data_IF_387123371325
#
_entry.id   IF_387123371325
#
_cell.length_a   1.000
_cell.length_b   1.000
_cell.length_c   1.000
_cell.angle_alpha   90.00
_cell.angle_beta   90.00
_cell.angle_gamma   90.00
#
_symmetry.space_group_name_H-M   'P 1'
#
loop_
_entity.id
_entity.type
_entity.pdbx_description
1 polymer ?
#
# COMPACT_ATOMS: atom_id res chain seq x y z
N UNK A 1 -50.32 28.27 -21.85
CA UNK A 1 -50.34 28.23 -20.31
C UNK A 1 -49.35 26.73 -20.35
N UNK A 2 -49.36 25.74 -20.98
CA UNK A 2 -48.51 24.64 -21.38
C UNK A 2 -46.97 24.52 -21.13
N UNK A 3 -46.87 25.55 -22.19
CA UNK A 3 -45.13 25.47 -22.89
C UNK A 3 -44.47 26.05 -22.21
N UNK A 4 -45.14 27.52 -21.10
CA UNK A 4 -44.15 28.27 -20.11
C UNK A 4 -44.08 27.58 -18.66
N UNK A 5 -45.07 26.56 -18.57
CA UNK A 5 -44.71 25.59 -17.83
C UNK A 5 -43.47 24.23 -17.85
N UNK A 6 -43.53 23.87 -18.51
CA UNK A 6 -42.38 23.22 -19.69
C UNK A 6 -40.97 24.01 -19.46
N UNK A 7 -40.73 24.89 -20.08
CA UNK A 7 -39.44 25.79 -20.12
C UNK A 7 -38.92 25.96 -18.71
N UNK A 8 -40.22 26.58 -17.78
CA UNK A 8 -39.63 26.66 -16.10
C UNK A 8 -39.33 25.01 -15.98
N UNK A 9 -39.93 24.21 -16.17
CA UNK A 9 -39.56 22.85 -15.99
C UNK A 9 -38.24 22.67 -16.31
N UNK A 10 -37.65 22.87 -17.49
CA UNK A 10 -36.21 22.98 -17.68
C UNK A 10 -35.64 23.60 -17.48
N UNK A 11 -35.57 24.72 -17.06
CA UNK A 11 -34.92 25.97 -16.43
C UNK A 11 -34.35 25.18 -15.08
N UNK A 12 -35.78 24.70 -14.44
CA UNK A 12 -35.03 23.93 -13.11
C UNK A 12 -34.02 22.63 -13.04
N UNK A 13 -34.63 21.79 -14.05
CA UNK A 13 -33.66 20.96 -14.56
C UNK A 13 -31.84 21.02 -14.87
N UNK A 14 -31.60 22.25 -15.58
CA UNK A 14 -30.48 22.87 -15.65
C UNK A 14 -29.82 23.38 -14.36
N UNK A 15 -30.37 23.97 -13.74
CA UNK A 15 -29.93 24.54 -12.32
C UNK A 15 -29.55 23.62 -11.54
N UNK A 16 -30.25 22.33 -11.34
CA UNK A 16 -30.13 20.60 -10.75
C UNK A 16 -29.19 20.09 -11.52
N UNK A 17 -28.81 20.16 -12.56
CA UNK A 17 -27.47 19.50 -12.79
C UNK A 17 -26.18 20.77 -12.41
N UNK A 18 -26.74 21.99 -12.39
CA UNK A 18 -25.35 23.02 -12.09
C UNK A 18 -24.74 22.15 -10.70
N UNK A 19 -25.74 22.14 -9.78
CA UNK A 19 -25.49 21.61 -8.43
C UNK A 19 -24.71 20.14 -8.60
N UNK A 20 -23.99 20.06 -9.37
CA UNK A 20 -23.30 18.49 -9.63
C UNK A 20 -22.58 18.22 -8.21
N UNK A 21 -23.01 17.11 -7.80
CA UNK A 21 -23.21 16.88 -6.01
C UNK A 21 -21.79 16.70 -5.70
N UNK A 22 -21.45 17.89 -4.81
CA UNK A 22 -19.59 17.58 -3.75
C UNK A 22 -19.78 16.48 -3.56
N UNK A 23 -20.69 15.49 -3.22
CA UNK A 23 -20.49 14.17 -3.17
C UNK A 23 -19.61 13.29 -4.14
N UNK A 24 -20.37 13.52 -5.63
CA UNK A 24 -19.82 12.95 -6.68
C UNK A 24 -18.18 13.24 -7.12
N UNK A 25 -18.06 14.72 -6.56
CA UNK A 25 -16.64 15.22 -6.89
C UNK A 25 -15.70 14.53 -5.27
N UNK A 26 -16.23 14.46 -4.11
CA UNK A 26 -15.79 13.66 -3.25
C UNK A 26 -15.54 12.63 -3.28
N UNK A 27 -16.39 11.64 -4.23
CA UNK A 27 -16.23 10.45 -4.84
C UNK A 27 -14.89 10.42 -5.86
N UNK A 28 -14.70 10.89 -6.77
CA UNK A 28 -13.73 11.02 -7.42
C UNK A 28 -12.59 10.98 -7.07
N UNK A 29 -12.10 12.22 -6.04
CA UNK A 29 -11.34 12.57 -5.20
C UNK A 29 -10.85 11.16 -4.64
N UNK A 30 -11.98 11.02 -4.02
CA UNK A 30 -11.64 9.56 -2.82
C UNK A 30 -11.12 8.24 -3.43
N UNK A 31 -11.68 8.30 -4.89
CA UNK A 31 -10.75 7.16 -5.83
C UNK A 31 -9.56 7.76 -5.98
N UNK A 32 -9.07 8.88 -6.56
CA UNK A 32 -7.73 9.34 -7.03
C UNK A 32 -6.86 8.97 -5.58
N UNK A 33 -7.16 9.48 -4.47
CA UNK A 33 -6.28 8.83 -3.38
C UNK A 33 -6.34 7.51 -3.03
N UNK A 34 -7.42 6.78 -3.34
CA UNK A 34 -7.02 5.69 -3.05
C UNK A 34 -6.42 4.44 -4.42
N UNK A 35 -6.49 4.83 -5.52
CA UNK A 35 -5.36 4.61 -6.32
C UNK A 35 -3.71 5.22 -6.46
N UNK A 36 -3.73 5.90 -5.70
CA UNK A 36 -2.00 6.28 -5.52
C UNK A 36 -1.86 5.59 -4.35
N UNK A 37 -2.57 5.34 -3.85
CA UNK A 37 -2.13 4.32 -2.17
C UNK A 37 -2.10 2.74 -2.98
N UNK A 38 -2.79 2.25 -3.87
CA UNK A 38 -2.61 1.14 -4.41
C UNK A 38 -1.21 0.89 -5.10
N UNK A 39 -0.87 1.79 -6.12
CA UNK A 39 0.45 2.00 -6.88
C UNK A 39 1.51 1.76 -5.78
N UNK A 40 1.84 2.63 -4.53
CA UNK A 40 2.56 2.36 -3.68
C UNK A 40 2.84 0.83 -2.68
N UNK A 41 2.01 0.59 -2.79
CA UNK A 41 1.79 -1.41 -2.00
C UNK A 41 2.31 -2.28 -3.37
N UNK A 42 2.25 -1.96 -4.39
CA UNK A 42 2.71 -2.86 -5.40
C UNK A 42 4.22 -2.90 -5.72
N UNK A 43 5.12 -1.62 -5.47
CA UNK A 43 6.49 -1.69 -5.38
C UNK A 43 6.88 -2.09 -4.08
N UNK A 44 6.18 -2.17 -3.39
CA UNK A 44 6.72 -2.86 -1.60
C UNK A 44 6.66 -4.64 -1.79
N UNK A 45 5.43 -4.79 -2.82
CA UNK A 45 5.71 -6.58 -2.48
C UNK A 45 6.36 -7.17 -3.58
N UNK A 46 6.98 -6.29 -4.63
CA UNK A 46 8.14 -7.12 -5.57
C UNK A 46 9.44 -6.87 -4.89
N UNK A 47 9.84 -6.35 -4.05
CA UNK A 47 10.66 -6.30 -3.13
C UNK A 47 10.52 -7.64 -2.08
N UNK A 48 9.18 -7.72 -1.52
CA UNK A 48 9.05 -8.60 -0.19
C UNK A 48 8.88 -10.09 -0.94
N UNK A 49 8.89 -10.51 -2.12
CA UNK A 49 8.89 -11.85 -2.95
C UNK A 49 10.09 -12.06 -2.87
N UNK A 50 11.27 -11.52 -2.81
CA UNK A 50 12.60 -11.68 -2.86
C UNK A 50 13.18 -12.19 -1.79
N UNK A 51 12.46 -11.84 -0.32
CA UNK A 51 12.97 -12.48 1.15
C UNK A 51 12.83 -14.49 0.54
N UNK A 52 13.95 -14.79 -0.25
CA UNK A 52 14.97 -15.79 -0.07
C UNK A 52 15.63 -15.44 1.39
N UNK A 53 15.41 -16.44 2.10
CA UNK A 53 15.86 -16.38 3.50
C UNK A 53 17.39 -17.61 2.41
N UNK A 54 18.43 -17.06 2.60
CA UNK A 54 19.54 -17.85 1.73
C UNK A 54 20.08 -18.26 2.76
N UNK A 55 19.90 -19.51 3.07
CA UNK A 55 21.09 -20.85 3.63
C UNK A 55 22.04 -19.95 4.06
N UNK A 56 23.43 -19.38 3.25
CA UNK A 56 24.20 -18.58 3.54
C UNK A 56 24.27 -17.70 4.58
N UNK A 57 23.22 -16.91 4.31
CA UNK A 57 23.00 -15.74 5.75
C UNK A 57 22.76 -16.44 6.89
N UNK A 58 22.12 -17.56 7.37
CA UNK A 58 21.91 -18.67 7.81
C UNK A 58 23.34 -19.29 8.56
N UNK A 59 24.45 -19.90 7.65
CA UNK A 59 25.48 -20.21 7.68
C UNK A 59 26.21 -18.99 8.48
N UNK A 60 26.55 -17.78 7.86
CA UNK A 60 27.52 -17.07 8.22
C UNK A 60 26.73 -16.27 9.62
N UNK A 61 26.20 -16.64 10.01
CA UNK A 61 25.37 -15.90 11.18
C UNK A 61 25.43 -17.21 12.38
N UNK A 62 25.51 -18.53 11.74
CA UNK A 62 25.97 -19.29 12.62
C UNK A 62 27.26 -19.36 13.11
N UNK A 63 28.18 -18.73 11.87
CA UNK A 63 29.90 -19.43 11.57
C UNK A 63 30.50 -17.75 12.66
N UNK A 64 29.39 -16.57 12.54
CA UNK A 64 30.26 -15.30 13.33
C UNK A 64 29.20 -15.30 14.28
N UNK A 65 28.84 -15.41 15.00
CA UNK A 65 27.93 -15.70 16.57
C UNK A 65 27.69 -16.65 17.19
N UNK A 66 28.01 -17.60 16.36
CA UNK A 66 28.34 -19.42 17.39
C UNK A 66 26.88 -19.49 17.60
N UNK A 67 25.77 -18.89 17.09
CA UNK A 67 24.47 -19.49 17.43
C UNK A 67 23.71 -20.56 17.10
N UNK A 68 22.61 -21.53 17.28
CA UNK A 68 22.00 -22.04 17.10
C UNK A 68 21.70 -21.59 15.75
N UNK A 69 21.31 -22.52 14.66
CA UNK A 69 20.60 -22.85 13.66
C UNK A 69 18.94 -22.00 13.88
N UNK A 70 18.25 -22.86 14.60
CA UNK A 70 17.07 -22.13 15.26
C UNK A 70 16.81 -20.89 15.62
N UNK A 71 17.93 -20.19 16.12
CA UNK A 71 18.12 -18.49 16.45
C UNK A 71 18.25 -17.98 15.20
N UNK A 72 19.11 -18.33 14.40
CA UNK A 72 19.86 -17.77 13.09
C UNK A 72 18.93 -17.75 12.43
N UNK A 73 17.97 -18.58 11.57
CA UNK A 73 16.85 -18.73 11.19
C UNK A 73 15.71 -17.81 11.83
N UNK A 74 15.38 -17.62 13.14
CA UNK A 74 14.59 -16.81 14.06
C UNK A 74 14.82 -15.81 13.66
N UNK A 75 15.72 -15.06 13.94
CA UNK A 75 16.57 -13.75 13.79
C UNK A 75 16.18 -13.12 12.49
N UNK A 76 16.36 -14.27 11.14
CA UNK A 76 16.09 -13.50 9.76
C UNK A 76 15.13 -13.47 9.09
N UNK A 77 14.23 -14.35 9.90
CA UNK A 77 12.78 -14.03 9.44
C UNK A 77 11.97 -13.23 9.93
N UNK A 78 12.57 -12.69 11.78
CA UNK A 78 12.38 -11.30 11.92
C UNK A 78 12.30 -10.14 11.16
N UNK A 79 14.16 -10.16 10.54
CA UNK A 79 14.11 -9.17 9.55
C UNK A 79 13.79 -9.65 8.44
N UNK A 80 13.01 -10.10 7.97
CA UNK A 80 12.13 -10.13 6.40
C UNK A 80 13.64 -10.70 5.71
N UNK A 81 14.64 -11.53 5.88
CA UNK A 81 16.12 -12.11 4.90
C UNK A 81 17.42 -10.67 4.74
N UNK A 82 16.91 -10.08 5.96
CA UNK A 82 17.59 -8.87 5.95
C UNK A 82 19.01 -8.66 6.97
N UNK A 83 20.30 -8.93 6.33
CA UNK A 83 21.23 -9.85 6.81
C UNK A 83 21.85 -8.77 8.25
N UNK A 84 21.79 -7.16 7.17
CA UNK A 84 22.70 -6.48 7.44
C UNK A 84 21.45 -5.36 9.49
N UNK A 85 20.03 -5.73 8.80
CA UNK A 85 19.56 -5.40 10.03
C UNK A 85 19.68 -6.70 10.74
N UNK A 86 19.53 -7.96 10.93
CA UNK A 86 19.48 -8.61 11.71
C UNK A 86 21.09 -8.88 12.34
N UNK A 87 21.98 -8.74 11.90
CA UNK A 87 23.20 -8.40 12.69
C UNK A 87 23.44 -7.19 13.33
N UNK A 88 23.05 -6.04 13.16
CA UNK A 88 22.91 -4.72 13.52
C UNK A 88 21.96 -5.25 15.09
N UNK A 89 21.17 -5.82 14.86
CA UNK A 89 19.72 -6.20 16.10
C UNK A 89 20.50 -7.22 16.79
N UNK A 90 21.48 -8.02 16.43
CA UNK A 90 21.95 -9.35 17.55
C UNK A 90 23.44 -8.53 17.59
N UNK A 91 24.18 -7.48 17.71
CA UNK A 91 25.57 -6.85 17.83
C UNK A 91 24.72 -5.41 19.03
N UNK A 92 23.85 -5.09 19.10
CA UNK A 92 23.49 -3.90 19.70
C UNK A 92 22.68 -4.45 20.80
#
# INVERSE_FOLDING_TARGET
>A
MTAVLQILKELQIMQKKKKLNPMLILCLLINDVKRQEAVNKMTKEKELAKVSIKKEDVELIMQELELPKNKAERALREHQGNLIETLITLTN
#
